data_IF_147385504223
#
_entry.id   IF_147385504223
#
_cell.length_a   1.000
_cell.length_b   1.000
_cell.length_c   1.000
_cell.angle_alpha   90.00
_cell.angle_beta   90.00
_cell.angle_gamma   90.00
#
_symmetry.space_group_name_H-M   'P 1'
#
loop_
_entity.id
_entity.type
_entity.pdbx_description
1 polymer ?
#
# COMPACT_ATOMS: atom_id res chain seq x y z
N UNK A 1 6.79 -28.63 3.93
CA UNK A 1 8.15 -28.16 4.08
C UNK A 1 8.38 -26.29 4.23
N UNK A 2 8.62 -25.99 5.21
CA UNK A 2 8.47 -24.15 4.90
C UNK A 2 9.76 -23.77 4.82
N UNK A 3 9.66 -22.70 3.42
CA UNK A 3 10.72 -22.27 2.62
C UNK A 3 10.99 -20.32 3.02
N UNK A 4 11.89 -20.26 3.11
CA UNK A 4 12.34 -18.98 3.73
C UNK A 4 12.18 -18.14 1.63
N UNK A 5 11.31 -16.55 1.94
CA UNK A 5 10.92 -16.14 0.96
C UNK A 5 12.16 -14.90 1.20
N UNK A 6 13.00 -14.65 0.01
CA UNK A 6 13.60 -12.90 -0.10
C UNK A 6 12.92 -11.72 -0.64
N UNK A 7 13.26 -10.43 -0.07
CA UNK A 7 12.43 -9.93 -1.28
C UNK A 7 13.02 -9.67 -2.40
N UNK A 8 14.27 -9.87 -3.01
CA UNK A 8 14.66 -10.23 -3.80
C UNK A 8 14.19 -10.93 -5.33
N UNK A 9 14.12 -12.15 -4.19
CA UNK A 9 13.66 -13.23 -5.24
C UNK A 9 12.02 -12.90 -5.67
N UNK A 10 11.12 -11.81 -5.13
CA UNK A 10 10.31 -11.82 -5.26
C UNK A 10 10.07 -11.10 -6.35
N UNK A 11 9.18 -11.18 -7.84
CA UNK A 11 8.75 -10.55 -8.57
C UNK A 11 8.42 -9.40 -8.84
N UNK A 12 9.20 -8.21 -9.39
CA UNK A 12 8.49 -6.93 -9.14
C UNK A 12 7.48 -6.70 -10.57
N UNK A 13 6.26 -6.24 -9.80
CA UNK A 13 5.25 -6.09 -10.53
C UNK A 13 5.11 -4.66 -11.15
N UNK A 14 5.34 -3.62 -12.60
CA UNK A 14 5.04 -2.73 -12.93
C UNK A 14 3.66 -2.63 -12.79
N UNK A 15 2.64 -1.74 -12.28
CA UNK A 15 1.62 -1.57 -11.97
C UNK A 15 0.69 -0.44 -12.86
N UNK A 16 1.74 0.76 -13.05
CA UNK A 16 1.95 2.06 -13.77
C UNK A 16 3.92 2.39 -13.55
N UNK A 17 3.76 3.12 -14.40
CA UNK A 17 5.20 3.82 -14.15
C UNK A 17 5.97 4.35 -13.57
N UNK A 18 5.11 4.58 -12.27
CA UNK A 18 5.30 5.59 -11.13
C UNK A 18 4.84 4.50 -9.98
N UNK A 19 4.32 3.52 -9.85
CA UNK A 19 4.20 2.67 -8.85
C UNK A 19 5.07 0.91 -9.48
N UNK A 20 5.56 0.40 -8.40
CA UNK A 20 6.22 -0.98 -8.89
C UNK A 20 6.14 -1.75 -7.13
N UNK A 21 5.75 -2.90 -6.79
CA UNK A 21 5.17 -3.73 -6.25
C UNK A 21 6.03 -4.66 -6.03
N UNK A 22 5.97 -5.32 -4.84
CA UNK A 22 6.42 -6.94 -4.09
C UNK A 22 5.05 -7.59 -3.57
N UNK A 23 4.90 -9.03 -3.73
CA UNK A 23 3.76 -9.16 -3.22
C UNK A 23 4.08 -10.41 -2.16
N UNK A 24 3.60 -10.63 -1.31
CA UNK A 24 3.77 -11.58 -0.71
C UNK A 24 2.85 -12.05 0.05
N UNK A 25 1.96 -13.15 -0.23
CA UNK A 25 0.44 -13.84 0.57
C UNK A 25 0.46 -14.49 1.51
N UNK A 26 0.41 -14.95 2.46
CA UNK A 26 -0.82 -16.21 3.24
C UNK A 26 -2.21 -16.14 2.92
N UNK A 27 -2.68 -16.72 3.70
CA UNK A 27 -3.69 -17.19 3.92
C UNK A 27 -4.83 -16.11 4.44
N UNK A 28 -3.91 -15.95 5.49
CA UNK A 28 -4.75 -14.81 6.34
C UNK A 28 -4.69 -13.67 6.22
N UNK A 29 -2.95 -13.34 5.52
CA UNK A 29 -2.65 -11.90 5.87
C UNK A 29 -1.90 -12.09 3.86
N UNK A 30 -1.35 -10.70 3.89
CA UNK A 30 -0.68 -10.11 2.76
C UNK A 30 0.11 -9.03 3.21
N UNK A 31 1.28 -9.06 2.63
CA UNK A 31 2.40 -8.15 2.82
C UNK A 31 2.60 -7.53 1.28
N UNK A 32 3.40 -6.21 1.04
CA UNK A 32 3.30 -5.90 -0.30
C UNK A 32 4.57 -4.41 -0.05
N UNK A 33 5.60 -4.91 -0.49
CA UNK A 33 6.77 -3.59 -0.64
C UNK A 33 6.88 -2.76 -1.94
N UNK A 34 6.30 -1.61 -1.84
CA UNK A 34 6.12 -0.58 -2.96
C UNK A 34 7.24 0.13 -3.41
N UNK A 35 7.49 0.59 -4.41
CA UNK A 35 8.20 2.05 -4.64
C UNK A 35 7.42 2.71 -5.04
N UNK A 36 7.10 3.95 -5.39
CA UNK A 36 6.45 5.11 -5.53
C UNK A 36 7.48 6.19 -6.01
N UNK A 37 7.14 7.37 -7.18
CA UNK A 37 7.89 8.18 -7.66
C UNK A 37 6.56 9.29 -7.30
N UNK A 38 7.57 10.32 -6.96
CA UNK A 38 7.20 11.83 -6.23
C UNK A 38 5.74 12.20 -7.08
N UNK A 39 4.68 12.60 -6.48
CA UNK A 39 3.26 13.26 -6.50
C UNK A 39 2.37 11.74 -6.78
N UNK A 40 2.64 10.71 -7.13
CA UNK A 40 1.94 9.38 -7.64
C UNK A 40 1.03 9.48 -5.88
N UNK A 41 -0.51 9.61 -6.96
CA UNK A 41 -1.54 9.39 -6.05
C UNK A 41 -2.76 8.51 -6.06
N UNK A 42 -2.73 7.45 -4.81
CA UNK A 42 -3.71 6.92 -4.79
C UNK A 42 -5.31 7.28 -4.32
N UNK A 43 -6.21 7.35 -5.04
CA UNK A 43 -7.58 7.86 -4.74
C UNK A 43 -7.78 7.45 -3.60
N UNK A 44 -8.74 7.98 -3.65
CA UNK A 44 -9.85 7.79 -2.11
C UNK A 44 -10.51 6.67 -2.75
N UNK A 45 -10.51 5.88 -1.51
CA UNK A 45 -11.10 4.59 -1.54
C UNK A 45 -11.16 4.11 -0.58
N UNK A 46 -11.70 2.34 0.08
CA UNK A 46 -11.78 1.76 1.29
C UNK A 46 -12.29 0.23 0.94
N UNK A 47 -11.62 -0.45 1.53
CA UNK A 47 -11.60 -2.08 1.64
C UNK A 47 -11.73 -2.93 2.98
N UNK A 48 -12.43 -3.60 2.62
CA UNK A 48 -12.80 -4.86 4.40
C UNK A 48 -11.26 -5.10 5.00
N UNK A 49 -10.26 -5.08 4.01
CA UNK A 49 -9.14 -5.07 4.32
C UNK A 49 -8.70 -3.99 5.94
N UNK A 50 -8.39 -4.79 6.74
CA UNK A 50 -7.84 -3.97 7.92
C UNK A 50 -5.94 -3.63 7.26
N UNK A 51 -5.26 -2.51 7.33
CA UNK A 51 -3.98 -2.00 6.94
C UNK A 51 -3.27 -1.96 7.65
N UNK A 52 -1.76 -2.32 7.88
CA UNK A 52 -0.57 -1.15 8.42
C UNK A 52 0.33 -1.02 7.40
N UNK A 53 0.05 0.70 7.14
CA UNK A 53 1.04 1.00 6.17
C UNK A 53 2.76 1.65 6.90
N UNK A 54 3.65 1.18 6.51
CA UNK A 54 4.74 1.43 7.26
C UNK A 54 5.92 2.43 6.05
N UNK A 55 6.39 3.38 6.60
CA UNK A 55 7.21 4.37 5.88
C UNK A 55 8.61 3.87 5.53
N UNK A 56 9.10 2.95 5.12
CA UNK A 56 10.56 3.25 4.85
C UNK A 56 11.73 4.41 4.53
N UNK A 57 10.83 4.68 3.55
CA UNK A 57 11.57 6.43 3.23
C UNK A 57 10.74 7.34 2.35
N UNK A 58 10.89 8.72 2.33
CA UNK A 58 10.03 9.23 1.75
C UNK A 58 8.97 9.57 3.06
N UNK A 59 7.89 10.39 1.89
CA UNK A 59 6.88 10.80 3.09
C UNK A 59 5.52 10.62 2.28
N UNK A 60 4.70 9.88 3.33
CA UNK A 60 3.00 9.97 2.41
C UNK A 60 1.98 10.42 3.31
N UNK A 61 0.93 11.70 2.56
CA UNK A 61 0.50 12.32 2.73
C UNK A 61 -1.12 11.24 3.23
N UNK A 62 -1.61 11.06 4.14
CA UNK A 62 -2.61 10.75 4.31
C UNK A 62 -4.26 11.53 4.42
N UNK A 63 -5.24 11.15 3.67
CA UNK A 63 -6.58 11.78 3.91
C UNK A 63 -7.16 10.46 4.26
N UNK A 64 -8.25 11.15 5.52
CA UNK A 64 -8.73 10.24 5.97
C UNK A 64 -10.75 10.23 6.06
N UNK A 65 -11.39 9.21 6.03
CA UNK A 65 -12.80 9.86 6.01
C UNK A 65 -13.25 9.80 4.80
N UNK A 66 -15.03 10.08 4.46
CA UNK A 66 -15.28 10.07 3.20
C UNK A 66 -15.15 11.67 2.97
N UNK A 67 -14.95 12.11 3.77
CA UNK A 67 -14.67 14.23 3.14
C UNK A 67 -13.40 14.56 3.49
N UNK A 68 -12.37 13.27 3.75
CA UNK A 68 -11.24 13.16 3.59
C UNK A 68 -11.45 14.35 5.37
N UNK A 69 -11.67 14.20 6.31
CA UNK A 69 -11.48 15.07 7.43
C UNK A 69 -10.12 15.06 8.08
N UNK A 70 -9.58 13.80 8.12
CA UNK A 70 -8.44 13.92 9.19
C UNK A 70 -6.61 13.68 7.63
N UNK A 71 -5.82 14.50 8.35
CA UNK A 71 -5.09 14.29 7.13
C UNK A 71 -3.75 14.42 8.22
N UNK A 72 -2.84 13.25 7.97
CA UNK A 72 -1.67 12.46 8.83
C UNK A 72 -1.11 12.23 7.65
N UNK A 73 0.60 12.67 7.90
CA UNK A 73 2.18 12.97 7.44
C UNK A 73 2.67 11.81 8.24
N UNK A 74 3.31 10.78 6.92
CA UNK A 74 4.30 9.96 7.84
C UNK A 74 5.48 9.61 7.28
N UNK A 75 6.03 9.80 8.12
CA UNK A 75 8.24 10.12 7.67
C UNK A 75 8.57 8.45 7.63
N UNK A 76 9.58 8.29 7.33
CA UNK A 76 10.43 7.30 7.22
C UNK A 76 10.33 6.77 8.68
N UNK A 77 10.01 5.26 8.80
CA UNK A 77 9.79 4.60 10.23
C UNK A 77 8.75 4.95 11.08
N UNK A 78 7.76 5.51 10.79
CA UNK A 78 6.36 5.66 11.38
C UNK A 78 5.26 4.81 10.12
N UNK A 79 4.83 4.58 10.77
CA UNK A 79 3.44 3.94 10.60
C UNK A 79 1.96 3.94 10.89
N UNK A 80 0.75 3.57 10.41
CA UNK A 80 -0.23 3.81 10.78
C UNK A 80 -1.28 2.78 10.40
N UNK A 81 -2.34 2.56 11.55
CA UNK A 81 -3.27 1.05 11.43
C UNK A 81 -4.57 1.73 10.91
N UNK A 82 -4.78 1.07 9.37
CA UNK A 82 -5.72 1.80 8.87
C UNK A 82 -7.13 0.76 9.10
N UNK A 83 -8.17 1.09 10.14
CA UNK A 83 -9.50 0.17 10.50
C UNK A 83 -9.80 -0.15 8.82
N UNK A 84 -10.97 -1.47 9.17
CA UNK A 84 -11.28 -2.00 7.84
C UNK A 84 -12.81 -0.73 7.10
N UNK A 85 -12.87 -0.41 6.48
CA UNK A 85 -13.82 0.26 5.63
C UNK A 85 -13.78 1.87 5.91
N UNK A 86 -12.60 2.11 6.24
CA UNK A 86 -11.92 4.00 6.38
C UNK A 86 -11.76 4.31 4.91
N UNK A 87 -12.42 5.16 4.37
CA UNK A 87 -12.04 5.54 2.93
C UNK A 87 -10.74 6.07 3.64
N UNK A 88 -9.89 6.26 2.55
CA UNK A 88 -8.71 6.76 2.70
C UNK A 88 -7.85 7.22 1.50
N UNK A 89 -7.31 7.90 1.13
CA UNK A 89 -6.69 8.66 -0.34
C UNK A 89 -4.89 9.08 0.20
N UNK A 90 -4.29 8.71 -0.46
CA UNK A 90 -2.51 9.06 -0.03
C UNK A 90 -2.14 9.81 -1.46
N UNK A 91 -0.99 10.55 -1.11
CA UNK A 91 -0.23 11.39 -1.80
C UNK A 91 1.19 11.33 -1.56
N UNK A 92 2.09 10.51 -2.48
CA UNK A 92 3.38 10.19 -2.21
C UNK A 92 4.15 11.80 -2.65
N UNK A 93 5.05 12.03 -1.33
CA UNK A 93 5.72 13.90 -1.39
C UNK A 93 7.73 13.29 -0.90
N UNK A 94 8.10 13.07 -1.91
CA UNK A 94 9.57 12.25 -3.00
C UNK A 94 9.09 10.99 -2.94
N UNK A 95 10.22 10.62 -3.73
CA UNK A 95 10.17 9.17 -4.00
C UNK A 95 10.03 8.43 -2.10
N UNK A 96 9.02 7.42 -2.71
CA UNK A 96 8.55 6.78 -1.28
C UNK A 96 8.85 5.08 -1.37
N UNK A 97 9.22 4.35 -0.49
CA UNK A 97 9.52 3.29 -0.22
C UNK A 97 8.42 2.65 0.48
N UNK A 98 7.48 2.02 0.69
CA UNK A 98 7.24 1.47 1.85
C UNK A 98 6.26 0.00 1.92
N UNK A 99 5.78 -0.38 2.62
CA UNK A 99 5.44 -1.99 3.33
C UNK A 99 4.14 -1.57 4.11
N UNK A 100 3.09 -2.23 3.09
CA UNK A 100 1.61 -2.67 3.84
C UNK A 100 1.66 -3.76 3.88
N UNK A 101 0.38 -3.92 4.87
CA UNK A 101 0.06 -5.52 5.27
C UNK A 101 -1.64 -5.32 5.23
N UNK A 102 -2.08 -5.95 4.74
CA UNK A 102 -3.37 -6.47 4.78
C UNK A 102 -3.62 -7.63 5.49
N UNK A 103 -4.92 -7.58 6.25
CA UNK A 103 -5.69 -9.22 6.55
C UNK A 103 -7.04 -8.65 6.45
N UNK A 104 -7.62 -9.84 5.60
CA UNK A 104 -7.58 -10.44 4.84
C UNK A 104 -6.56 -10.10 3.46
N UNK A 105 -6.09 -11.10 3.22
CA UNK A 105 -5.39 -10.97 1.87
C UNK A 105 -6.08 -10.25 0.65
N UNK A 106 -5.89 -8.77 0.42
CA UNK A 106 -6.50 -8.25 -0.95
C UNK A 106 -6.41 -9.14 -2.18
N UNK A 107 -7.82 -9.68 -2.47
CA UNK A 107 -8.30 -10.47 -3.92
C UNK A 107 -7.67 -9.87 -4.92
N UNK A 108 -8.25 -8.54 -4.67
CA UNK A 108 -8.54 -7.55 -6.12
C UNK A 108 -6.55 -7.29 -6.12
N UNK A 109 -5.73 -7.20 -5.42
CA UNK A 109 -4.37 -7.09 -6.01
C UNK A 109 -3.59 -8.48 -6.36
N UNK A 110 -4.15 -9.18 -5.68
CA UNK A 110 -3.88 -10.57 -6.17
C UNK A 110 -4.64 -11.31 -7.80
N UNK A 111 -5.64 -10.79 -7.60
CA UNK A 111 -6.13 -11.35 -9.32
C UNK A 111 -6.05 -10.14 -10.47
N UNK A 112 -5.15 -9.29 -10.17
CA UNK A 112 -5.33 -8.19 -10.73
C UNK A 112 -6.69 -7.23 -10.95
N UNK A 113 -7.61 -7.04 -10.23
CA UNK A 113 -8.77 -6.08 -10.47
C UNK A 113 -8.61 -4.93 -9.87
N UNK A 114 -7.52 -4.66 -9.50
CA UNK A 114 -7.46 -3.28 -8.61
C UNK A 114 -7.21 -2.24 -9.45
N UNK A 115 -8.04 -1.62 -10.38
CA UNK A 115 -8.08 -0.80 -11.85
C UNK A 115 -8.17 0.77 -11.23
N UNK A 116 -8.44 0.92 -9.65
CA UNK A 116 -8.57 2.30 -9.18
C UNK A 116 -6.74 2.55 -9.09
N UNK A 117 -5.93 1.96 -9.20
CA UNK A 117 -4.91 2.27 -9.29
C UNK A 117 -4.13 2.48 -10.75
N UNK A 118 -4.70 2.27 -11.26
CA UNK A 118 -4.17 1.99 -12.99
C UNK A 118 -4.98 3.20 -14.07
N UNK A 119 -5.30 3.97 -13.44
CA UNK A 119 -6.17 5.43 -13.90
C UNK A 119 -5.42 6.54 -13.74
#
# INVERSE_FOLDING_TARGET
>A
MLEKITWTDVPTEEVTPQMHRKIVSGEKLMIAKMKFEDGFRVPLHSHENEQITEVISGTIRFWFGENREQVLDLHAGEMVVIPPNLPHEALMIGDVEEIDHWAPPRLDWLDGTDDYLKK
#
